data_IF_163805550520
#
_entry.id   IF_163805550520
#
_cell.length_a   1.000
_cell.length_b   1.000
_cell.length_c   1.000
_cell.angle_alpha   90.00
_cell.angle_beta   90.00
_cell.angle_gamma   90.00
#
_symmetry.space_group_name_H-M   'P 1'
#
loop_
_entity.id
_entity.type
_entity.pdbx_description
1 polymer ?
#
# COMPACT_ATOMS: atom_id res chain seq x y z
N UNK A 1 5.42 -10.67 17.15
CA UNK A 1 6.87 -10.64 16.33
C UNK A 1 7.13 -9.19 15.72
N UNK A 2 7.81 -8.44 16.59
CA UNK A 2 8.32 -6.68 15.87
C UNK A 2 9.63 -7.00 14.90
N UNK A 3 9.06 -7.05 13.76
CA UNK A 3 9.77 -6.95 12.64
C UNK A 3 9.73 -5.51 11.72
N UNK A 4 9.87 -4.11 12.82
CA UNK A 4 9.27 -2.92 11.76
C UNK A 4 10.78 -1.85 12.16
N UNK A 5 11.13 -1.53 11.07
CA UNK A 5 12.40 -0.89 10.92
C UNK A 5 11.70 0.51 11.75
N UNK A 6 12.67 0.87 12.64
CA UNK A 6 12.91 2.16 13.22
C UNK A 6 13.61 3.12 12.29
N UNK A 7 12.96 4.01 12.11
CA UNK A 7 13.52 5.29 11.01
C UNK A 7 14.44 6.30 12.03
N UNK A 8 13.97 6.56 12.68
CA UNK A 8 14.91 7.51 13.69
C UNK A 8 13.95 7.54 14.94
N UNK A 9 14.90 7.59 16.40
CA UNK A 9 14.22 8.47 17.32
C UNK A 9 13.90 9.37 17.29
N UNK A 10 12.66 10.24 18.13
CA UNK A 10 12.71 11.25 17.85
C UNK A 10 12.60 11.52 19.43
N UNK A 11 13.23 13.07 19.65
CA UNK A 11 13.51 13.56 20.94
C UNK A 11 12.93 13.35 21.98
N UNK A 12 11.44 12.97 22.10
CA UNK A 12 10.52 13.04 22.82
C UNK A 12 10.49 11.79 23.20
N UNK A 13 11.22 10.55 23.01
CA UNK A 13 11.19 9.04 23.31
C UNK A 13 10.52 8.12 22.61
N UNK A 14 10.05 9.08 21.27
CA UNK A 14 8.89 8.27 20.32
C UNK A 14 10.01 7.58 19.59
N UNK A 15 9.63 6.39 18.91
CA UNK A 15 10.46 5.76 17.70
C UNK A 15 9.32 6.13 16.30
N UNK A 16 9.89 6.12 15.21
CA UNK A 16 9.32 6.59 13.81
C UNK A 16 9.76 4.89 13.48
N UNK A 17 8.43 4.17 12.95
CA UNK A 17 8.83 2.79 12.22
C UNK A 17 8.02 3.01 10.93
N UNK A 18 8.69 2.33 10.09
CA UNK A 18 8.48 1.88 9.02
C UNK A 18 7.63 0.89 8.97
N UNK A 19 6.12 0.39 8.28
CA UNK A 19 5.56 -0.86 7.43
C UNK A 19 6.08 -1.52 7.08
N UNK A 20 5.81 -2.97 7.12
CA UNK A 20 6.06 -3.51 6.09
C UNK A 20 5.18 -4.38 5.02
N UNK A 21 5.40 -4.71 3.64
CA UNK A 21 4.94 -5.41 2.79
C UNK A 21 5.31 -7.17 3.03
N UNK A 22 4.19 -8.19 2.96
CA UNK A 22 4.31 -9.04 2.29
C UNK A 22 5.48 -9.61 1.35
N UNK A 23 5.98 -9.29 0.62
CA UNK A 23 6.82 -9.31 -0.61
C UNK A 23 8.26 -8.50 0.11
N UNK A 24 7.90 -7.42 1.11
CA UNK A 24 9.00 -6.72 1.62
C UNK A 24 9.62 -7.99 3.09
N UNK A 25 8.57 -8.34 3.65
CA UNK A 25 9.44 -9.67 4.63
C UNK A 25 9.79 -11.01 3.99
N UNK A 26 8.86 -11.22 2.76
CA UNK A 26 9.44 -12.24 2.31
C UNK A 26 11.65 -12.14 1.17
N UNK A 27 11.66 -11.30 1.19
CA UNK A 27 12.87 -9.55 0.75
C UNK A 27 13.93 -10.72 1.77
N UNK A 28 13.13 -10.18 3.28
CA UNK A 28 14.01 -9.95 4.05
C UNK A 28 14.61 -11.84 4.87
N UNK A 29 13.57 -12.32 4.39
CA UNK A 29 13.63 -14.23 5.41
C UNK A 29 14.65 -14.23 4.39
N UNK A 30 14.39 -13.73 3.05
CA UNK A 30 15.95 -14.81 2.47
C UNK A 30 17.53 -14.11 2.47
N UNK A 31 17.15 -12.73 2.58
CA UNK A 31 17.98 -12.06 2.70
C UNK A 31 19.09 -12.26 4.29
N UNK A 32 18.38 -12.88 5.34
CA UNK A 32 18.79 -13.01 6.94
C UNK A 32 19.52 -11.54 7.09
N UNK A 33 19.86 -10.53 6.46
CA UNK A 33 20.67 -9.59 6.88
C UNK A 33 20.64 -8.14 6.74
N UNK A 34 19.27 -7.60 6.83
CA UNK A 34 19.75 -5.78 7.07
C UNK A 34 19.93 -5.38 8.85
N UNK A 35 19.85 -6.60 9.09
CA UNK A 35 20.51 -6.36 10.55
C UNK A 35 21.78 -4.93 10.87
N UNK A 36 21.47 -4.15 11.31
CA UNK A 36 23.16 -3.79 11.82
C UNK A 36 23.16 -3.72 13.13
N UNK A 37 24.34 -3.80 13.53
CA UNK A 37 24.89 -4.40 15.33
C UNK A 37 24.01 -3.23 16.07
N UNK A 38 23.83 -1.37 16.08
CA UNK A 38 23.09 -0.76 16.71
C UNK A 38 21.82 -0.98 16.54
N UNK A 39 21.02 -1.49 16.09
CA UNK A 39 19.53 -1.47 15.89
C UNK A 39 18.87 -0.97 15.21
N UNK A 40 19.61 -0.02 14.00
CA UNK A 40 18.73 0.79 13.12
C UNK A 40 18.66 0.65 11.75
N UNK A 41 17.90 -0.13 11.71
CA UNK A 41 17.34 -1.04 10.55
C UNK A 41 17.28 0.00 8.81
N UNK A 42 17.32 0.99 9.57
CA UNK A 42 17.03 1.77 8.00
C UNK A 42 18.31 3.02 7.61
N UNK A 43 19.44 2.55 8.33
CA UNK A 43 21.04 3.16 7.76
C UNK A 43 21.19 2.81 6.42
N UNK A 44 20.64 2.33 5.89
CA UNK A 44 21.07 1.72 4.04
C UNK A 44 19.92 2.89 2.89
N UNK A 45 20.59 3.58 2.47
CA UNK A 45 19.98 4.31 1.02
C UNK A 45 18.65 3.42 0.24
N UNK A 46 19.72 2.33 -0.16
CA UNK A 46 19.26 1.25 -1.11
C UNK A 46 17.55 0.73 -0.31
N UNK A 47 17.88 0.45 0.91
CA UNK A 47 16.59 -0.39 1.50
C UNK A 47 15.89 0.37 1.71
N UNK A 48 15.52 1.85 1.29
CA UNK A 48 14.65 2.95 2.12
C UNK A 48 14.08 3.26 0.52
N UNK A 49 14.68 3.14 -0.35
CA UNK A 49 14.35 3.70 -1.72
C UNK A 49 13.62 2.40 -2.29
N UNK A 50 14.18 0.64 -1.78
CA UNK A 50 13.28 -0.43 -1.94
C UNK A 50 11.89 -0.09 -2.03
N UNK A 51 11.75 0.03 -0.11
CA UNK A 51 10.78 0.02 0.40
C UNK A 51 9.89 1.13 -0.41
N UNK A 52 10.23 2.29 -0.37
CA UNK A 52 9.29 3.15 -0.75
C UNK A 52 9.06 3.10 -2.65
N UNK A 53 9.83 2.32 -3.15
CA UNK A 53 9.51 1.55 -4.56
C UNK A 53 8.41 1.07 -4.62
N UNK A 54 8.74 -0.29 -3.42
CA UNK A 54 7.25 -0.67 -3.39
C UNK A 54 5.72 -0.28 -2.79
N UNK A 55 5.83 0.65 -1.93
CA UNK A 55 4.82 1.42 -1.21
C UNK A 55 4.01 2.28 -2.67
N UNK A 56 4.91 2.87 -3.12
CA UNK A 56 4.46 3.72 -4.67
C UNK A 56 4.50 2.82 -5.61
N UNK A 57 4.49 1.91 -5.56
CA UNK A 57 3.96 0.57 -6.74
C UNK A 57 2.40 0.21 -6.38
N UNK A 58 2.51 -0.27 -5.06
CA UNK A 58 0.89 -0.28 -4.36
C UNK A 58 0.24 0.29 -4.20
N UNK A 59 0.25 2.01 -4.27
CA UNK A 59 -0.36 3.19 -4.24
C UNK A 59 -1.03 3.16 -6.10
N UNK A 60 -0.20 3.06 -6.68
CA UNK A 60 -0.33 3.34 -8.43
C UNK A 60 -1.28 1.83 -8.42
N UNK A 61 -0.96 0.92 -8.34
CA UNK A 61 -1.50 -0.39 -8.50
C UNK A 61 -3.72 -0.28 -8.25
N UNK A 62 -3.57 0.25 -6.76
CA UNK A 62 -4.65 0.76 -6.24
C UNK A 62 -5.92 0.53 -7.20
N UNK A 63 -7.09 -0.45 -7.48
CA UNK A 63 -8.16 -0.49 -8.61
C UNK A 63 -9.35 1.06 -8.29
N UNK A 64 -8.55 1.97 -8.30
CA UNK A 64 -8.91 3.04 -8.02
C UNK A 64 -8.98 4.37 -8.89
N UNK A 65 -9.80 5.37 -8.98
CA UNK A 65 -9.54 6.28 -10.02
C UNK A 65 -8.83 6.22 -11.84
N UNK A 66 -7.90 7.25 -11.38
CA UNK A 66 -7.27 6.92 -12.56
C UNK A 66 -5.58 6.74 -12.44
N UNK A 67 -5.57 5.79 -11.18
CA UNK A 67 -4.12 4.90 -11.20
C UNK A 67 -4.24 3.69 -12.42
N UNK A 68 -2.89 3.61 -11.97
CA UNK A 68 -2.78 2.29 -13.01
C UNK A 68 -3.83 1.17 -13.02
N UNK A 69 -3.93 0.80 -11.72
CA UNK A 69 -5.05 -0.44 -11.43
C UNK A 69 -6.32 0.08 -11.69
N UNK A 70 -6.67 1.38 -11.78
CA UNK A 70 -7.94 1.35 -12.08
C UNK A 70 -8.33 1.57 -13.30
N UNK A 71 -7.13 1.62 -14.47
CA UNK A 71 -7.28 1.36 -15.88
C UNK A 71 -7.52 -0.28 -16.02
N UNK A 72 -6.71 -0.44 -15.03
CA UNK A 72 -6.71 -1.93 -15.66
C UNK A 72 -7.89 -3.07 -15.05
N UNK A 73 -8.58 -2.47 -13.91
CA UNK A 73 -10.15 -2.56 -13.31
C UNK A 73 -10.91 -2.56 -13.86
N UNK A 74 -11.01 -1.17 -15.04
CA UNK A 74 -11.91 -0.89 -16.13
C UNK A 74 -11.57 -1.65 -16.98
N UNK A 75 -10.25 -1.53 -17.74
CA UNK A 75 -10.36 -2.81 -18.87
C UNK A 75 -11.05 -4.44 -18.57
N UNK A 76 -11.05 -4.89 -17.48
CA UNK A 76 -11.34 -6.42 -17.52
C UNK A 76 -12.88 -6.17 -16.48
N UNK A 77 -12.96 -4.89 -15.91
CA UNK A 77 -15.00 -5.30 -15.73
C UNK A 77 -15.95 -4.15 -15.78
N UNK A 78 -15.53 -3.12 -17.06
CA UNK A 78 -16.14 -1.83 -17.31
C UNK A 78 -16.76 -1.38 -16.25
N UNK A 79 -17.98 -1.00 -16.80
CA UNK A 79 -18.89 0.15 -15.48
C UNK A 79 -18.49 -0.28 -14.65
N UNK A 80 -18.37 -1.65 -14.00
CA UNK A 80 -18.23 -2.24 -12.28
C UNK A 80 -17.18 -1.54 -11.93
N UNK A 81 -16.24 -0.79 -12.28
CA UNK A 81 -14.91 -0.47 -11.77
C UNK A 81 -15.13 0.65 -11.33
N UNK A 82 -15.89 1.36 -11.32
CA UNK A 82 -16.62 2.78 -10.82
C UNK A 82 -17.04 2.11 -9.69
N UNK A 83 -17.69 0.90 -9.08
CA UNK A 83 -18.30 0.34 -7.88
C UNK A 83 -17.00 0.15 -6.72
N UNK A 84 -16.08 -0.62 -7.76
CA UNK A 84 -15.13 -1.11 -7.41
C UNK A 84 -13.71 0.16 -6.87
N UNK A 85 -13.66 1.36 -7.28
CA UNK A 85 -12.82 2.24 -7.15
C UNK A 85 -13.98 3.40 -5.67
N UNK A 86 -14.56 3.43 -5.80
CA UNK A 86 -15.82 3.55 -4.18
C UNK A 86 -15.40 2.37 -3.44
N UNK A 87 -15.81 1.45 -3.60
CA UNK A 87 -15.44 0.53 -2.42
C UNK A 87 -14.15 0.48 -1.81
N UNK A 88 -12.84 0.97 -2.82
CA UNK A 88 -11.62 1.30 -2.13
C UNK A 88 -11.35 2.34 -1.67
N UNK A 89 -12.00 3.80 -1.68
CA UNK A 89 -11.99 4.70 -1.42
C UNK A 89 -12.47 4.47 0.36
N UNK A 90 -13.78 3.89 0.63
CA UNK A 90 -14.29 3.54 1.69
C UNK A 90 -12.72 3.16 2.74
N UNK A 91 -12.62 1.79 1.96
CA UNK A 91 -11.73 0.73 2.82
C UNK A 91 -10.64 1.83 3.25
N UNK A 92 -9.95 2.75 2.29
CA UNK A 92 -9.08 3.65 2.95
C UNK A 92 -9.23 4.39 4.31
N UNK A 93 -10.21 4.97 3.93
CA UNK A 93 -11.43 6.15 4.64
C UNK A 93 -11.15 5.06 6.49
N UNK A 94 -11.90 3.86 6.18
CA UNK A 94 -11.74 3.09 7.17
C UNK A 94 -10.54 2.89 8.03
N UNK A 95 -9.70 2.81 6.60
CA UNK A 95 -8.50 2.27 7.51
C UNK A 95 -7.30 3.27 8.38
N UNK A 96 -8.18 5.07 7.78
CA UNK A 96 -7.37 5.93 8.18
C UNK A 96 -7.50 6.10 9.73
N UNK A 97 -9.16 5.44 10.13
CA UNK A 97 -9.46 6.31 11.73
C UNK A 97 -9.98 5.11 12.12
N UNK A 98 -10.04 3.39 11.95
CA UNK A 98 -10.32 2.94 12.36
C UNK A 98 -8.96 1.99 12.71
N UNK A 99 -8.97 1.09 13.69
CA UNK A 99 -7.74 0.25 13.75
C UNK A 99 -8.42 -1.16 13.14
N UNK A 100 -8.07 -1.87 11.75
CA UNK A 100 -8.34 -2.80 11.77
C UNK A 100 -7.35 -3.71 11.74
N UNK A 101 -8.05 -5.47 12.58
CA UNK A 101 -7.40 -6.26 13.11
C UNK A 101 -6.43 -7.04 11.78
N UNK A 102 -5.29 -6.92 12.14
CA UNK A 102 -4.58 -7.94 11.07
C UNK A 102 -4.18 -6.86 10.09
N UNK A 103 -4.14 -5.74 9.89
CA UNK A 103 -3.45 -4.65 8.96
C UNK A 103 -2.65 -3.63 9.87
N UNK A 104 -2.29 -3.75 11.41
CA UNK A 104 -1.90 -2.76 12.13
C UNK A 104 -2.36 -1.42 12.42
N UNK A 105 -2.17 -0.65 13.02
CA UNK A 105 -1.90 0.43 13.45
C UNK A 105 -2.97 1.40 12.24
N UNK A 106 -3.66 2.34 12.76
CA UNK A 106 -4.48 2.98 11.89
C UNK A 106 -3.62 4.33 11.52
N UNK A 107 -2.95 4.29 9.81
CA UNK A 107 -2.62 5.47 9.45
C UNK A 107 -3.44 6.27 8.88
N UNK A 108 -3.69 7.56 9.19
CA UNK A 108 -4.44 9.13 8.43
C UNK A 108 -4.50 9.09 7.79
N UNK A 109 -2.68 9.13 6.85
CA UNK A 109 -2.31 9.12 5.70
C UNK A 109 -3.42 8.57 4.43
N UNK A 110 -4.23 7.88 4.97
CA UNK A 110 -5.14 7.01 4.14
C UNK A 110 -6.18 7.69 3.99
N UNK A 111 -6.49 8.21 4.50
CA UNK A 111 -7.51 9.90 4.73
C UNK A 111 -7.18 10.63 3.17
N UNK A 112 -5.91 11.09 3.76
CA UNK A 112 -5.30 12.00 2.33
C UNK A 112 -5.50 11.18 1.15
N UNK A 113 -5.02 10.31 1.12
CA UNK A 113 -4.85 9.19 -0.29
C UNK A 113 -6.39 8.91 -1.02
N UNK A 114 -7.57 8.81 0.06
CA UNK A 114 -8.69 8.29 -0.20
C UNK A 114 -9.48 9.91 -1.16
N UNK A 115 -9.03 10.63 -0.29
CA UNK A 115 -9.49 12.06 -0.58
C UNK A 115 -8.69 12.71 -2.40
N UNK A 116 -7.50 12.56 -2.22
CA UNK A 116 -6.65 12.51 -3.75
C UNK A 116 -7.30 11.67 -4.69
N UNK A 117 -7.40 10.21 -4.72
CA UNK A 117 -8.25 9.63 -5.82
C UNK A 117 -9.81 10.06 -5.76
N UNK A 118 -10.72 10.53 -4.87
CA UNK A 118 -12.02 10.99 -5.25
C UNK A 118 -11.74 12.06 -6.41
N UNK A 119 -10.80 13.20 -6.04
CA UNK A 119 -10.49 14.68 -6.88
C UNK A 119 -10.42 14.27 -8.12
N UNK A 120 -8.97 13.53 -8.02
CA UNK A 120 -8.97 12.54 -9.36
C UNK A 120 -9.45 12.02 -10.27
N UNK A 121 -10.74 11.82 -9.55
CA UNK A 121 -12.08 11.53 -10.57
C UNK A 121 -12.16 9.97 -10.59
N UNK A 122 -13.29 9.08 -10.17
CA UNK A 122 -14.07 8.14 -10.17
C UNK A 122 -14.24 7.55 -11.30
N UNK A 123 -14.81 8.57 -12.07
CA UNK A 123 -15.42 8.41 -13.42
C UNK A 123 -14.18 8.42 -14.61
N UNK A 124 -14.50 7.28 -15.14
CA UNK A 124 -13.64 7.59 -16.57
C UNK A 124 -14.54 7.76 -17.96
N UNK A 125 -14.28 8.05 -18.69
CA UNK A 125 -14.83 8.33 -20.22
C UNK A 125 -15.46 7.01 -20.00
N UNK A 126 -16.76 6.65 -20.85
CA UNK A 126 -16.93 5.38 -22.00
C UNK A 126 -15.59 5.16 -22.69
N UNK A 127 -15.43 3.87 -23.04
CA UNK A 127 -14.43 3.70 -23.83
C UNK A 127 -15.26 3.11 -25.19
N UNK A 128 -14.32 3.68 -26.54
CA UNK A 128 -14.49 4.03 -27.47
C UNK A 128 -15.25 3.22 -28.13
N UNK A 129 -14.84 1.93 -27.72
CA UNK A 129 -15.38 0.41 -28.16
C UNK A 129 -16.00 -0.61 -27.11
N UNK A 130 -17.04 -1.20 -27.28
CA UNK A 130 -17.65 -1.90 -26.65
C UNK A 130 -16.73 -2.88 -26.27
N UNK A 131 -16.86 -3.47 -25.16
CA UNK A 131 -15.76 -4.55 -24.69
C UNK A 131 -15.94 -5.56 -25.99
N UNK A 132 -14.52 -5.51 -26.77
CA UNK A 132 -14.63 -7.26 -27.46
C UNK A 132 -14.39 -7.87 -26.48
N UNK A 133 -15.21 -9.16 -26.18
CA UNK A 133 -14.46 -10.38 -25.51
C UNK A 133 -12.60 -10.40 -24.86
N UNK A 134 -12.96 -10.08 -23.73
CA UNK A 134 -11.25 -10.11 -23.27
C UNK A 134 -10.52 -11.22 -23.45
N UNK A 135 -9.50 -11.89 -24.38
CA UNK A 135 -8.87 -12.91 -24.23
C UNK A 135 -8.26 -12.69 -23.08
N UNK A 136 -8.43 -14.56 -22.84
CA UNK A 136 -7.55 -15.10 -21.30
C UNK A 136 -6.41 -14.48 -20.74
N UNK A 137 -5.42 -13.61 -21.80
CA UNK A 137 -3.97 -13.53 -21.51
C UNK A 137 -4.39 -12.15 -20.89
N UNK A 138 -5.22 -10.89 -21.18
CA UNK A 138 -5.83 -10.28 -20.67
C UNK A 138 -6.16 -10.10 -19.40
N UNK A 139 -7.27 -10.83 -18.80
CA UNK A 139 -7.11 -11.53 -17.95
C UNK A 139 -5.91 -12.33 -16.38
N UNK A 140 -4.83 -12.75 -17.49
CA UNK A 140 -4.29 -13.30 -16.87
C UNK A 140 -3.18 -12.03 -16.31
N UNK A 141 -2.58 -11.07 -17.06
CA UNK A 141 -2.39 -9.73 -16.39
C UNK A 141 -3.23 -9.00 -15.91
N UNK A 142 -4.36 -9.01 -15.27
CA UNK A 142 -5.19 -8.51 -14.02
C UNK A 142 -5.03 -9.01 -13.43
N UNK A 143 -5.41 -10.24 -12.76
CA UNK A 143 -5.13 -11.20 -12.00
C UNK A 143 -3.29 -10.85 -11.37
N UNK A 144 -2.31 -11.03 -12.44
CA UNK A 144 -0.82 -10.65 -11.75
C UNK A 144 -0.65 -9.48 -11.04
N UNK A 145 -1.58 -8.04 -11.73
CA UNK A 145 -1.53 -6.76 -10.87
C UNK A 145 -2.05 -7.16 -9.45
N UNK A 146 -3.40 -7.55 -9.41
CA UNK A 146 -3.86 -8.01 -8.19
C UNK A 146 -3.38 -8.50 -7.09
N UNK A 147 -2.21 -9.79 -7.78
CA UNK A 147 -1.36 -10.06 -7.17
C UNK A 147 -0.11 -9.52 -6.27
N UNK A 148 0.06 -8.64 -7.54
CA UNK A 148 1.55 -7.81 -6.67
C UNK A 148 1.20 -6.64 -6.04
N UNK A 149 -0.37 -5.66 -6.07
CA UNK A 149 -1.50 -5.26 -5.28
C UNK A 149 -0.96 -5.32 -4.02
N UNK A 150 -2.01 -6.88 -3.73
CA UNK A 150 -1.12 -7.58 -3.25
C UNK A 150 -0.59 -7.71 -1.66
N UNK A 151 0.95 -8.51 -2.17
CA UNK A 151 2.16 -8.39 -2.34
C UNK A 151 3.04 -7.72 -1.57
N UNK A 152 2.80 -6.26 -2.06
CA UNK A 152 3.48 -4.92 -2.29
C UNK A 152 2.67 -3.75 -1.31
N UNK A 153 1.00 -4.31 -0.48
CA UNK A 153 0.12 -3.25 -0.10
C UNK A 153 0.72 -3.03 1.41
N UNK A 154 1.18 -2.24 2.21
CA UNK A 154 1.89 -1.72 3.22
C UNK A 154 0.78 -0.93 3.97
N UNK A 155 -0.25 -2.28 4.92
CA UNK A 155 -1.38 -1.55 5.55
C UNK A 155 -1.19 -0.20 6.41
N UNK A 156 0.35 -0.12 7.22
CA UNK A 156 0.40 1.03 7.95
C UNK A 156 2.05 1.41 7.71
N UNK A 157 1.96 2.38 6.65
CA UNK A 157 3.38 2.55 6.25
C UNK A 157 3.79 3.25 6.86
N UNK A 158 3.52 4.15 8.15
CA UNK A 158 4.47 4.65 9.07
C UNK A 158 3.61 4.99 10.26
N UNK A 159 3.65 4.68 11.90
CA UNK A 159 3.34 4.94 12.40
C UNK A 159 4.35 4.95 13.82
N UNK A 160 3.88 5.51 14.95
CA UNK A 160 5.21 6.00 15.97
C UNK A 160 4.49 4.90 17.07
N UNK A 161 5.73 4.27 17.60
CA UNK A 161 5.55 3.72 19.29
C UNK A 161 6.00 4.75 20.36
N UNK A 162 5.05 4.72 21.13
CA UNK A 162 5.20 5.58 22.55
C UNK A 162 5.99 4.49 23.16
N UNK A 163 7.28 4.84 23.62
CA UNK A 163 8.00 4.08 24.78
C UNK A 163 6.99 4.44 26.03
N UNK A 164 6.56 3.54 26.54
CA UNK A 164 6.08 3.30 27.59
C UNK A 164 7.35 2.85 28.63
N UNK A 165 8.24 4.12 29.34
CA UNK A 165 9.05 4.66 30.28
C UNK A 165 8.01 4.05 31.65
N UNK A 166 7.86 2.76 31.90
CA UNK A 166 7.74 2.95 33.63
C UNK A 166 8.58 3.09 34.36
N UNK A 167 7.94 3.84 34.94
CA UNK A 167 8.27 4.68 36.54
C UNK A 167 8.34 3.74 37.55
#
# INVERSE_FOLDING_TARGET
TEQNAVLAPVDSGDSLYLGTSLFFDFLYSLTGTFYTPSGDYLSHPVVLAGWTGFFVTALNLMPAGQLDGGHIARALLGPKANGLSFGVIILLVLMAFYDIPGFGPRYSGWAVYAILIYFLGTSHPPPSEELSNLGKSRWAIGILTALILVVTFTPSPIYTVESEFDL
#
